data_IF_765699318246
#
_entry.id   IF_765699318246
#
_cell.length_a   1.000
_cell.length_b   1.000
_cell.length_c   1.000
_cell.angle_alpha   90.00
_cell.angle_beta   90.00
_cell.angle_gamma   90.00
#
_symmetry.space_group_name_H-M   'P 1'
#
loop_
_entity.id
_entity.type
_entity.pdbx_description
1 polymer ?
#
# COMPACT_ATOMS: atom_id res chain seq x y z
N UNK A 1 -13.47 5.75 -6.19
CA UNK A 1 -12.70 4.60 -7.11
C UNK A 1 -11.80 3.67 -6.34
N UNK A 2 -10.72 3.31 -6.91
CA UNK A 2 -9.82 2.72 -6.49
C UNK A 2 -8.35 3.38 -7.55
N UNK A 3 -7.76 3.81 -6.45
CA UNK A 3 -6.11 4.97 -6.26
C UNK A 3 -5.12 3.40 -6.36
N UNK A 4 -3.95 3.80 -7.90
CA UNK A 4 -2.84 2.95 -8.07
C UNK A 4 -1.98 3.69 -7.71
N UNK A 5 -0.94 3.22 -6.65
CA UNK A 5 0.08 3.95 -5.42
C UNK A 5 1.37 3.73 -6.30
N UNK A 6 1.44 2.48 -6.68
CA UNK A 6 2.66 1.49 -6.94
C UNK A 6 2.21 0.32 -8.58
N UNK A 7 3.20 0.76 -9.26
CA UNK A 7 3.37 -0.62 -10.44
C UNK A 7 4.28 -1.05 -10.23
N UNK A 8 4.23 -2.70 -10.99
CA UNK A 8 5.16 -3.06 -11.58
C UNK A 8 5.30 -3.72 -12.81
N UNK A 9 6.32 -3.65 -13.89
CA UNK A 9 5.76 -3.93 -15.20
C UNK A 9 4.17 -3.38 -15.81
N UNK A 10 3.72 -2.27 -15.43
CA UNK A 10 2.69 -1.89 -16.19
C UNK A 10 0.71 -2.77 -14.96
N UNK A 11 1.46 -3.43 -14.19
CA UNK A 11 0.49 -4.31 -13.46
C UNK A 11 0.35 -3.43 -11.95
N UNK A 12 -0.72 -2.86 -11.24
CA UNK A 12 -0.80 -2.63 -10.06
C UNK A 12 -0.59 -3.70 -9.47
N UNK A 13 0.14 -3.04 -8.35
CA UNK A 13 0.71 -4.20 -7.13
C UNK A 13 0.75 -3.24 -5.44
N UNK A 14 0.34 -1.86 -5.56
CA UNK A 14 0.22 -1.26 -4.69
C UNK A 14 -1.59 -0.29 -4.81
N UNK A 15 -2.33 -0.33 -4.04
CA UNK A 15 -3.57 0.39 -4.40
C UNK A 15 -4.54 0.65 -3.03
N UNK A 16 -5.27 1.18 -3.42
CA UNK A 16 -6.04 2.10 -2.14
C UNK A 16 -7.60 2.57 -2.51
N UNK A 17 -8.48 1.93 -1.59
CA UNK A 17 -9.88 2.21 -2.23
C UNK A 17 -10.26 3.02 -0.58
N UNK A 18 -10.34 4.05 -0.16
CA UNK A 18 -10.89 4.60 0.66
C UNK A 18 -9.86 4.48 1.91
N UNK A 19 -10.40 3.91 2.85
CA UNK A 19 -9.26 3.21 4.36
C UNK A 19 -8.83 2.09 3.97
N UNK A 20 -8.96 1.54 2.52
CA UNK A 20 -8.83 0.11 2.27
C UNK A 20 -7.18 0.30 1.50
N UNK A 21 -6.02 -0.84 2.00
CA UNK A 21 -4.76 -0.48 1.39
C UNK A 21 -4.62 -2.36 1.23
N UNK A 22 -3.97 -2.87 -0.08
CA UNK A 22 -3.71 -3.61 -0.38
C UNK A 22 -2.73 -3.40 -1.40
N UNK A 23 -2.06 -5.22 -1.52
CA UNK A 23 -0.64 -5.09 -2.08
C UNK A 23 -0.70 -6.45 -2.55
N UNK A 24 0.14 -6.99 -3.72
CA UNK A 24 0.62 -7.75 -4.12
C UNK A 24 1.73 -8.25 -3.56
N UNK A 25 2.34 -7.99 -2.63
CA UNK A 25 3.83 -7.97 -2.01
C UNK A 25 3.84 -8.01 -0.67
N UNK A 26 4.94 -8.28 0.05
CA UNK A 26 4.98 -8.42 1.29
C UNK A 26 5.93 -7.58 1.81
N UNK A 27 5.25 -6.04 2.38
CA UNK A 27 6.07 -5.21 2.72
C UNK A 27 6.85 -5.76 3.93
N UNK A 28 6.29 -6.58 4.60
CA UNK A 28 6.54 -7.07 5.93
C UNK A 28 8.55 -7.68 6.01
N UNK A 29 8.71 -8.18 4.98
CA UNK A 29 9.92 -8.93 4.57
C UNK A 29 10.98 -7.99 4.14
N UNK A 30 10.70 -7.08 4.61
CA UNK A 30 11.61 -5.74 4.89
C UNK A 30 12.07 -4.85 6.05
N UNK A 31 12.88 -4.21 6.26
CA UNK A 31 12.83 -3.77 7.27
C UNK A 31 12.41 -2.21 7.38
N UNK A 32 12.25 -2.00 5.99
CA UNK A 32 11.19 -0.93 5.59
C UNK A 32 9.62 -0.15 6.22
N UNK A 33 9.33 0.39 6.91
CA UNK A 33 8.33 0.66 7.67
C UNK A 33 7.28 1.98 6.98
N UNK A 34 7.69 2.13 5.62
CA UNK A 34 7.05 3.17 4.87
C UNK A 34 5.49 2.54 4.63
N UNK A 35 5.29 1.72 3.68
CA UNK A 35 3.73 1.28 3.81
C UNK A 35 3.23 1.10 4.81
N UNK A 36 3.51 0.50 6.02
CA UNK A 36 2.54 0.18 7.60
C UNK A 36 2.69 1.61 8.01
N UNK A 37 3.46 2.52 7.83
CA UNK A 37 3.30 4.48 8.27
C UNK A 37 2.15 4.53 7.72
N UNK A 38 2.51 4.26 6.48
CA UNK A 38 1.09 5.33 5.41
C UNK A 38 -0.22 4.42 5.66
N UNK A 39 -0.42 2.87 6.04
CA UNK A 39 -1.37 2.77 6.57
C UNK A 39 -2.22 3.32 7.96
N UNK A 40 -1.24 2.92 8.56
CA UNK A 40 -1.49 3.85 10.37
C UNK A 40 -2.31 5.47 9.58
N UNK A 41 -1.43 6.24 8.70
CA UNK A 41 -1.96 7.30 8.55
C UNK A 41 -3.43 7.64 8.11
N UNK A 42 -3.54 6.36 7.27
CA UNK A 42 -5.01 6.05 6.87
C UNK A 42 -6.00 6.00 7.75
N UNK A 43 -5.67 5.04 8.08
CA UNK A 43 -6.41 4.66 10.04
C UNK A 43 -6.11 5.99 11.78
N UNK A 44 -5.96 7.23 10.76
CA UNK A 44 -5.92 8.17 12.08
C UNK A 44 -5.08 7.69 13.08
N UNK A 45 -4.14 7.05 12.93
CA UNK A 45 -3.16 6.05 14.04
C UNK A 45 -1.54 7.00 13.80
#
# INVERSE_FOLDING_TARGET
GVEVLAELQGLPVLVRQGKVLASAFHPELTEDPRVHRYFLELADL
#
